data_IF_688617533451
#
_entry.id   IF_688617533451
#
_cell.length_a   1.000
_cell.length_b   1.000
_cell.length_c   1.000
_cell.angle_alpha   90.00
_cell.angle_beta   90.00
_cell.angle_gamma   90.00
#
_symmetry.space_group_name_H-M   'P 1'
#
loop_
_entity.id
_entity.type
_entity.pdbx_description
1 polymer ?
#
# COMPACT_ATOMS: atom_id res chain seq x y z
N UNK A 1 23.99 -25.50 38.08
CA UNK A 1 23.73 -26.67 37.45
C UNK A 1 24.80 -27.41 36.47
N UNK A 2 24.90 -28.70 36.74
CA UNK A 2 26.12 -29.47 36.04
C UNK A 2 25.61 -29.15 34.84
N UNK A 3 26.53 -29.15 34.05
CA UNK A 3 26.13 -29.09 32.48
C UNK A 3 26.77 -30.50 31.93
N UNK A 4 26.14 -31.63 31.07
CA UNK A 4 25.91 -33.05 30.32
C UNK A 4 27.30 -32.99 29.31
N UNK A 5 28.12 -33.85 29.58
CA UNK A 5 29.23 -33.77 28.69
C UNK A 5 29.02 -35.24 27.48
N UNK A 6 28.72 -35.26 26.26
CA UNK A 6 28.38 -35.86 25.03
C UNK A 6 29.79 -36.28 24.63
N UNK A 7 29.86 -37.66 24.49
CA UNK A 7 31.26 -38.27 24.08
C UNK A 7 30.69 -37.96 22.48
N UNK A 8 31.84 -37.47 21.84
CA UNK A 8 31.35 -37.83 20.48
C UNK A 8 33.09 -38.67 19.84
N UNK A 9 32.79 -40.34 19.95
CA UNK A 9 33.07 -41.35 19.27
C UNK A 9 33.54 -40.37 17.69
N UNK A 10 35.04 -40.05 17.21
CA UNK A 10 35.70 -40.60 15.97
C UNK A 10 35.22 -41.25 15.58
N UNK A 11 34.43 -41.97 14.44
CA UNK A 11 34.49 -42.54 13.20
C UNK A 11 34.07 -42.26 12.09
N UNK A 12 35.81 -41.81 11.25
CA UNK A 12 35.71 -41.55 9.89
C UNK A 12 34.56 -41.97 8.78
N UNK A 13 33.85 -41.36 8.33
CA UNK A 13 32.87 -41.93 7.15
C UNK A 13 32.40 -40.06 6.40
N UNK A 14 33.44 -39.67 5.51
CA UNK A 14 33.36 -39.00 4.96
C UNK A 14 32.01 -38.91 4.14
N UNK A 15 31.10 -38.33 4.21
CA UNK A 15 29.81 -38.54 3.49
C UNK A 15 29.67 -36.44 3.20
N UNK A 16 30.18 -36.53 2.05
CA UNK A 16 30.25 -35.21 1.64
C UNK A 16 28.67 -34.23 2.01
N UNK A 17 28.56 -33.36 2.67
CA UNK A 17 27.82 -31.93 3.17
C UNK A 17 27.46 -31.55 1.62
N UNK A 18 26.74 -32.18 0.66
CA UNK A 18 26.05 -30.87 -0.32
C UNK A 18 25.40 -30.44 0.36
N UNK A 19 25.66 -29.42 0.99
CA UNK A 19 24.55 -28.49 0.88
C UNK A 19 24.85 -27.27 -0.39
N UNK A 20 24.02 -28.01 -1.52
CA UNK A 20 24.37 -27.12 -2.94
C UNK A 20 23.06 -25.98 -2.18
N UNK A 21 23.75 -25.04 -1.70
CA UNK A 21 23.03 -23.33 -2.10
C UNK A 21 23.07 -23.29 -3.65
N UNK A 22 22.27 -23.73 -4.23
CA UNK A 22 21.77 -22.63 -5.21
C UNK A 22 21.15 -21.39 -4.96
N UNK A 23 22.00 -20.21 -4.44
CA UNK A 23 21.26 -19.10 -4.26
C UNK A 23 21.41 -18.66 -5.43
N UNK A 24 19.77 -18.49 -5.68
CA UNK A 24 19.25 -17.61 -6.73
C UNK A 24 19.37 -16.57 -6.40
N UNK A 25 19.49 -15.50 -7.13
CA UNK A 25 20.07 -14.30 -6.91
C UNK A 25 19.97 -13.55 -5.55
N UNK A 26 21.07 -13.21 -5.04
CA UNK A 26 20.67 -12.93 -3.33
C UNK A 26 20.25 -11.24 -3.34
N UNK A 27 21.24 -11.05 -4.41
CA UNK A 27 20.88 -9.56 -4.94
C UNK A 27 19.00 -8.87 -5.07
N UNK A 28 18.81 -9.01 -5.94
CA UNK A 28 17.75 -8.77 -6.54
C UNK A 28 16.59 -8.96 -5.64
N UNK A 29 16.70 -10.70 -4.22
CA UNK A 29 15.81 -10.74 -3.22
C UNK A 29 15.84 -9.65 -1.79
N UNK A 30 17.16 -8.98 -1.68
CA UNK A 30 17.43 -7.81 -0.88
C UNK A 30 17.12 -6.86 -1.59
N UNK A 31 17.25 -6.35 -2.64
CA UNK A 31 16.82 -4.50 -3.15
C UNK A 31 15.35 -5.02 -2.97
N UNK A 32 14.69 -5.75 -3.51
CA UNK A 32 13.30 -5.76 -3.47
C UNK A 32 12.51 -6.11 -2.14
N UNK A 33 13.46 -6.52 -0.83
CA UNK A 33 12.89 -6.40 0.56
C UNK A 33 12.82 -5.19 1.17
N UNK A 34 14.50 -4.60 0.50
CA UNK A 34 14.66 -2.89 1.17
C UNK A 34 14.00 -1.89 0.19
N UNK A 35 13.36 -1.92 -0.36
CA UNK A 35 12.60 -1.27 -1.25
C UNK A 35 11.09 -1.46 -0.61
N UNK A 36 10.53 -2.51 -0.14
CA UNK A 36 9.51 -3.11 0.61
C UNK A 36 9.34 -2.38 1.40
N UNK A 37 10.55 -1.89 2.14
CA UNK A 37 10.76 -1.70 4.21
C UNK A 37 10.29 -0.06 3.94
N UNK A 38 11.12 0.72 2.88
CA UNK A 38 11.05 1.55 2.54
C UNK A 38 9.96 2.66 2.15
N UNK A 39 9.42 1.64 1.33
CA UNK A 39 7.79 1.96 0.81
C UNK A 39 6.71 1.67 2.55
N UNK A 40 7.17 0.44 3.18
CA UNK A 40 6.26 0.62 3.97
C UNK A 40 5.98 1.65 5.08
N UNK A 41 7.63 2.11 5.16
CA UNK A 41 7.87 3.55 5.77
C UNK A 41 7.33 4.60 5.37
N UNK A 42 7.37 5.27 4.04
CA UNK A 42 6.74 5.82 3.21
C UNK A 42 4.65 6.03 3.24
N UNK A 43 4.79 4.97 3.29
CA UNK A 43 2.73 5.14 3.33
C UNK A 43 2.77 5.07 5.43
N UNK A 44 3.41 5.49 5.79
CA UNK A 44 3.27 5.21 7.13
C UNK A 44 3.55 7.09 7.52
N UNK A 45 4.22 7.85 6.66
CA UNK A 45 4.35 8.96 7.07
C UNK A 45 3.46 10.13 6.78
N UNK A 46 3.46 11.17 7.85
CA UNK A 46 2.28 12.10 7.33
C UNK A 46 2.26 12.43 5.79
N UNK A 47 1.31 12.31 5.49
CA UNK A 47 0.78 13.56 3.44
C UNK A 47 0.63 15.02 4.23
N UNK A 48 1.62 15.31 3.24
CA UNK A 48 1.71 16.79 2.60
C UNK A 48 0.44 17.31 2.78
N UNK A 49 0.34 18.89 3.41
CA UNK A 49 -1.00 20.23 3.28
C UNK A 49 -1.84 19.60 1.81
N UNK A 50 -0.61 19.94 0.73
CA UNK A 50 -1.20 20.22 -0.17
C UNK A 50 -2.15 18.68 -0.85
N UNK A 51 -1.52 17.96 -0.51
CA UNK A 51 -2.00 16.62 -0.59
C UNK A 51 -3.56 16.45 0.10
N UNK A 52 -3.64 16.74 0.93
CA UNK A 52 -4.28 16.45 1.81
C UNK A 52 -5.94 17.54 1.51
N UNK A 53 -5.47 18.80 1.53
CA UNK A 53 -5.96 20.14 0.43
C UNK A 53 -6.73 19.61 -0.85
N UNK A 54 -5.96 18.95 -1.25
CA UNK A 54 -6.25 18.09 -3.16
C UNK A 54 -7.17 17.31 -3.00
N UNK A 55 -7.17 16.29 -1.93
CA UNK A 55 -7.97 15.05 -1.77
C UNK A 55 -9.32 15.34 -0.97
N UNK A 56 -9.78 16.52 -0.48
CA UNK A 56 -10.33 17.24 0.08
C UNK A 56 -11.43 17.98 -0.86
N UNK A 57 -10.74 18.29 -1.66
CA UNK A 57 -11.40 19.12 -3.05
C UNK A 57 -12.02 18.34 -3.76
N UNK A 58 -11.57 17.03 -4.42
CA UNK A 58 -11.61 15.90 -4.68
C UNK A 58 -12.80 15.33 -4.38
N UNK A 59 -13.24 15.27 -3.26
CA UNK A 59 -14.34 14.33 -2.39
C UNK A 59 -15.80 15.35 -2.31
N UNK A 60 -14.90 16.73 -1.65
CA UNK A 60 -16.29 17.72 -1.73
C UNK A 60 -16.67 18.05 -3.19
N UNK A 61 -15.79 17.89 -4.21
CA UNK A 61 -15.90 18.23 -5.59
C UNK A 61 -16.64 17.78 -5.94
N UNK A 62 -18.15 18.38 -6.18
CA UNK A 62 -19.58 17.89 -6.81
C UNK A 62 -19.13 18.09 -8.80
N UNK A 63 -20.39 17.41 -9.41
CA UNK A 63 -21.09 17.56 -10.79
C UNK A 63 -20.16 18.41 -12.07
N UNK A 64 -19.28 20.07 -11.09
CA UNK A 64 -18.89 20.83 -11.57
C UNK A 64 -17.73 21.15 -11.51
N UNK A 65 -16.36 20.03 -11.51
CA UNK A 65 -15.25 20.37 -11.28
C UNK A 65 -14.67 20.73 -12.91
N UNK A 66 -14.00 21.85 -12.78
CA UNK A 66 -13.34 22.35 -14.17
C UNK A 66 -11.83 21.54 -14.58
N UNK A 67 -11.65 21.74 -16.02
CA UNK A 67 -10.53 20.43 -16.12
C UNK A 67 -9.46 21.01 -15.40
N UNK A 68 -9.17 22.05 -15.40
CA UNK A 68 -7.76 22.51 -14.72
C UNK A 68 -7.49 22.42 -13.14
N UNK A 69 -8.75 21.93 -12.67
CA UNK A 69 -9.00 21.71 -10.88
C UNK A 69 -8.67 20.48 -11.12
N UNK A 70 -9.37 19.30 -11.77
CA UNK A 70 -9.04 18.13 -11.82
C UNK A 70 -7.42 17.82 -12.18
N UNK A 71 -6.86 18.58 -13.48
CA UNK A 71 -5.43 18.20 -13.70
C UNK A 71 -4.34 19.03 -12.62
N UNK A 72 -4.76 20.04 -11.41
CA UNK A 72 -4.37 20.32 -10.81
C UNK A 72 -4.16 19.11 -9.11
N UNK A 73 -5.28 18.75 -9.26
CA UNK A 73 -5.52 17.71 -8.34
C UNK A 73 -4.68 16.50 -8.80
N UNK A 74 -4.69 16.41 -9.66
CA UNK A 74 -3.61 15.05 -10.66
C UNK A 74 -2.19 15.16 -10.23
N UNK A 75 -1.57 16.39 -10.43
CA UNK A 75 -0.22 16.69 -10.64
C UNK A 75 0.16 16.73 -8.86
N UNK A 76 -1.02 17.20 -7.88
CA UNK A 76 -0.46 17.58 -6.84
C UNK A 76 -0.81 15.68 -6.04
N UNK A 77 -1.49 14.63 -6.18
CA UNK A 77 -0.78 13.26 -5.99
C UNK A 77 0.26 12.84 -6.65
N UNK A 78 0.82 13.22 -7.91
CA UNK A 78 1.64 12.86 -8.38
C UNK A 78 2.81 13.17 -7.62
N UNK A 79 3.18 14.63 -7.08
CA UNK A 79 3.97 15.38 -6.47
C UNK A 79 3.79 14.40 -5.34
N UNK A 80 3.42 14.43 -4.53
CA UNK A 80 3.42 12.69 -3.16
C UNK A 80 4.32 12.28 -3.77
N UNK A 81 4.15 11.61 -4.48
CA UNK A 81 4.28 9.83 -4.74
C UNK A 81 5.24 9.68 -6.12
N UNK A 82 6.62 10.75 -6.28
CA UNK A 82 7.14 10.67 -7.29
C UNK A 82 8.18 9.35 -7.38
N UNK A 83 8.32 8.24 -6.20
CA UNK A 83 8.77 7.00 -6.34
C UNK A 83 7.91 6.28 -6.59
N UNK A 84 6.54 6.21 -6.43
CA UNK A 84 5.77 5.05 -6.91
C UNK A 84 5.34 5.50 -8.23
N UNK A 85 5.07 6.28 -9.07
CA UNK A 85 5.10 6.31 -10.46
C UNK A 85 6.01 5.61 -11.15
N UNK A 86 7.21 5.43 -10.68
CA UNK A 86 7.94 3.99 -11.62
C UNK A 86 7.34 2.66 -11.45
N UNK A 87 6.30 2.63 -10.34
CA UNK A 87 6.40 1.52 -10.14
C UNK A 87 4.84 1.06 -9.95
N UNK A 88 3.96 0.94 -11.30
CA UNK A 88 2.88 0.36 -11.60
C UNK A 88 1.61 -0.01 -10.25
N UNK A 89 1.57 1.18 -9.39
CA UNK A 89 0.56 1.26 -9.05
C UNK A 89 -0.56 2.23 -8.92
N UNK A 90 -0.92 2.60 -9.92
CA UNK A 90 -2.39 3.93 -10.00
C UNK A 90 -3.44 3.14 -8.38
N UNK A 91 -3.39 4.01 -7.86
CA UNK A 91 -4.28 3.89 -6.54
C UNK A 91 -5.94 3.11 -7.00
N UNK A 92 -6.08 1.92 -6.25
CA UNK A 92 -7.15 1.16 -6.85
C UNK A 92 -8.14 1.66 -6.56
N UNK A 93 -8.36 3.09 -5.76
CA UNK A 93 -9.36 4.05 -5.31
C UNK A 93 -9.35 4.76 -4.06
N UNK A 94 -9.65 5.66 -3.88
CA UNK A 94 -9.67 6.50 -2.51
C UNK A 94 -11.26 6.42 -1.75
N UNK A 95 -11.35 6.06 -0.84
CA UNK A 95 -12.51 5.84 -0.02
C UNK A 95 -12.93 7.29 0.71
N UNK A 96 -14.22 7.56 0.37
CA UNK A 96 -14.75 8.67 1.14
C UNK A 96 -15.82 9.03 1.54
N UNK A 97 -16.24 9.77 2.57
CA UNK A 97 -18.07 9.54 3.42
C UNK A 97 -18.92 9.61 2.27
N UNK A 98 -20.13 9.06 2.35
CA UNK A 98 -20.79 9.13 1.42
C UNK A 98 -21.97 9.99 1.91
N UNK A 99 -22.29 10.68 1.17
CA UNK A 99 -23.40 11.90 1.74
C UNK A 99 -24.84 11.99 0.90
N UNK A 100 -25.08 10.55 0.63
CA UNK A 100 -26.13 9.88 -0.05
C UNK A 100 -27.57 9.93 0.86
N UNK A 101 -27.27 9.84 2.28
CA UNK A 101 -27.94 9.19 3.22
C UNK A 101 -28.25 7.61 3.31
N UNK A 102 -28.84 7.43 4.26
CA UNK A 102 -29.06 6.02 4.74
C UNK A 102 -29.54 5.21 3.62
N UNK A 103 -29.04 4.20 2.72
CA UNK A 103 -28.27 3.00 3.66
C UNK A 103 -26.92 2.97 3.22
N UNK A 104 -26.35 4.39 2.48
CA UNK A 104 -25.27 4.42 1.98
C UNK A 104 -24.10 5.12 3.30
N UNK A 105 -22.68 4.42 3.34
CA UNK A 105 -22.33 5.18 4.11
C UNK A 105 -21.12 5.80 3.67
N UNK A 106 -20.48 4.73 2.74
CA UNK A 106 -18.79 5.54 1.83
C UNK A 106 -18.79 4.74 0.74
N UNK A 107 -18.39 5.69 -0.07
CA UNK A 107 -17.90 5.76 -1.44
C UNK A 107 -16.53 5.33 -1.90
N UNK A 108 -15.78 5.05 -3.62
CA UNK A 108 -14.85 5.02 -3.36
C UNK A 108 -14.77 5.77 -4.89
N UNK A 109 -14.26 6.87 -4.99
CA UNK A 109 -13.96 7.75 -5.94
C UNK A 109 -12.17 7.69 -7.21
N UNK A 110 -12.43 7.47 -7.91
CA UNK A 110 -11.14 7.08 -8.48
C UNK A 110 -10.15 9.06 -8.86
N UNK A 111 -8.74 8.83 -9.11
CA UNK A 111 -8.15 9.77 -9.09
C UNK A 111 -8.34 11.04 -10.18
N UNK A 112 -9.61 10.97 -11.11
CA UNK A 112 -10.41 11.84 -11.75
C UNK A 112 -11.70 12.46 -10.89
N UNK A 113 -11.48 12.26 -9.95
CA UNK A 113 -12.93 12.31 -8.95
C UNK A 113 -14.62 11.91 -8.87
N UNK A 114 -14.49 10.85 -9.90
CA UNK A 114 -15.60 9.92 -10.48
C UNK A 114 -15.99 9.20 -9.28
N UNK A 115 -17.40 9.09 -8.77
CA UNK A 115 -17.65 7.72 -8.12
C UNK A 115 -17.48 6.43 -8.87
N UNK A 116 -16.66 5.56 -8.28
CA UNK A 116 -16.46 4.09 -8.43
C UNK A 116 -17.75 3.17 -8.30
N UNK A 117 -17.97 3.53 -6.84
CA UNK A 117 -19.19 2.53 -6.32
C UNK A 117 -19.65 3.12 -4.82
N UNK A 118 -20.64 3.33 -4.87
CA UNK A 118 -21.17 3.69 -3.23
C UNK A 118 -21.86 2.12 -2.24
N UNK A 119 -21.03 2.26 -1.38
CA UNK A 119 -21.27 0.98 0.04
C UNK A 119 -22.46 1.06 0.99
N UNK A 120 -23.07 0.24 0.60
CA UNK A 120 -24.12 0.52 1.86
C UNK A 120 -23.42 -0.30 3.37
N UNK A 121 -23.63 -0.01 4.43
CA UNK A 121 -23.74 -0.41 5.89
C UNK A 121 -23.34 -2.05 5.68
N UNK A 122 -22.41 -2.31 6.28
CA UNK A 122 -21.40 -3.90 6.03
C UNK A 122 -21.50 -4.44 4.88
N UNK A 123 -21.53 -4.00 3.91
CA UNK A 123 -20.86 -4.55 2.03
C UNK A 123 -19.34 -4.32 2.13
N UNK A 124 -19.02 -5.21 1.51
CA UNK A 124 -16.99 -5.19 2.00
C UNK A 124 -16.60 -4.01 0.60
N UNK A 125 -15.82 -3.54 1.50
CA UNK A 125 -14.80 -3.00 0.77
C UNK A 125 -13.38 -4.11 0.37
N UNK A 126 -13.45 -3.25 -1.21
CA UNK A 126 -12.25 -4.71 -1.82
C UNK A 126 -10.43 -3.80 -1.07
N UNK A 127 -10.17 -5.29 -1.21
CA UNK A 127 -8.84 -5.15 -1.42
C UNK A 127 -8.16 -4.40 0.11
N UNK A 128 -8.86 -5.15 1.11
CA UNK A 128 -8.48 -4.14 2.69
C UNK A 128 -8.66 -2.78 2.57
N UNK A 129 -9.58 -1.94 2.35
CA UNK A 129 -10.04 -0.64 2.40
C UNK A 129 -10.97 -1.03 3.67
N UNK A 130 -11.08 -1.35 4.04
CA UNK A 130 -11.86 -1.85 5.57
C UNK A 130 -11.34 -0.86 6.20
N UNK A 131 -10.17 -0.88 6.58
CA UNK A 131 -9.73 0.10 7.92
C UNK A 131 -10.12 1.56 7.50
N UNK A 132 -10.35 2.02 6.31
CA UNK A 132 -11.11 3.50 5.77
C UNK A 132 -12.14 3.76 6.15
N UNK A 133 -13.08 2.08 6.48
CA UNK A 133 -14.69 2.45 7.22
C UNK A 133 -15.34 3.28 8.14
N UNK A 134 -14.16 3.94 9.34
CA UNK A 134 -14.30 4.50 10.31
C UNK A 134 -14.13 5.89 9.98
N UNK A 135 -13.93 6.49 8.72
CA UNK A 135 -13.83 7.86 8.40
C UNK A 135 -14.34 9.12 9.27
#
# INVERSE_FOLDING_TARGET
MPRPLLHRNQTEQTQESRLSLTAAPRETQRETQENAVQLARRLKEPRSKAYIDAIHKLDAGGATMSAAERDAIVDAIRAEFPDIVSIASIPIGIVAQCFLGAPYEVHTINITGGIIAHYKRGEPLPEGMEGARSL
#
